data_IF_114397428259
#
_entry.id   IF_114397428259
#
_cell.length_a   1.000
_cell.length_b   1.000
_cell.length_c   1.000
_cell.angle_alpha   90.00
_cell.angle_beta   90.00
_cell.angle_gamma   90.00
#
_symmetry.space_group_name_H-M   'P 1'
#
loop_
_entity.id
_entity.type
_entity.pdbx_description
1 polymer ?
#
# COMPACT_ATOMS: atom_id res chain seq x y z
N UNK A 1 10.23 -1.70 14.26
CA UNK A 1 11.05 -3.03 15.00
C UNK A 1 9.06 -3.17 15.61
N UNK A 2 8.57 -2.24 15.88
CA UNK A 2 7.27 -2.74 16.53
C UNK A 2 6.46 -3.19 15.35
N UNK A 3 6.49 -2.96 13.93
CA UNK A 3 5.62 -2.76 12.81
C UNK A 3 5.80 -4.56 12.08
N UNK A 4 7.25 -4.80 12.23
CA UNK A 4 7.45 -5.64 12.24
C UNK A 4 7.22 -6.99 13.19
N UNK A 5 7.27 -7.09 13.86
CA UNK A 5 6.79 -7.88 15.24
C UNK A 5 5.22 -7.95 15.26
N UNK A 6 4.52 -6.93 14.58
CA UNK A 6 3.07 -7.22 14.50
C UNK A 6 2.75 -8.41 13.00
N UNK A 7 3.53 -8.03 11.47
CA UNK A 7 3.55 -9.35 10.69
C UNK A 7 3.80 -10.14 11.39
N UNK A 8 4.76 -10.83 12.59
CA UNK A 8 4.70 -12.06 12.89
C UNK A 8 3.57 -12.34 13.75
N UNK A 9 3.40 -11.26 14.63
CA UNK A 9 2.37 -11.83 15.38
C UNK A 9 0.68 -11.95 14.72
N UNK A 10 0.24 -10.76 14.12
CA UNK A 10 -0.91 -10.76 13.29
C UNK A 10 -1.04 -11.77 11.95
N UNK A 11 0.14 -12.24 11.20
CA UNK A 11 -0.33 -12.37 9.73
C UNK A 11 0.65 -13.54 9.97
N UNK A 12 1.89 -14.23 10.46
CA UNK A 12 2.50 -15.11 10.57
C UNK A 12 1.79 -15.98 11.65
N UNK A 13 1.50 -16.09 12.31
CA UNK A 13 0.44 -16.79 13.76
C UNK A 13 -0.41 -17.32 12.96
N UNK A 14 -1.00 -17.14 11.90
CA UNK A 14 -2.23 -17.78 11.35
C UNK A 14 -2.00 -18.86 10.69
N UNK A 15 -1.14 -19.35 10.49
CA UNK A 15 -0.22 -19.92 9.45
C UNK A 15 1.18 -20.76 10.55
N UNK A 16 1.46 -21.23 11.55
CA UNK A 16 2.42 -21.27 12.18
C UNK A 16 3.71 -22.47 11.85
N UNK A 17 3.35 -23.28 10.29
CA UNK A 17 3.96 -23.81 10.22
C UNK A 17 4.79 -23.41 9.00
N UNK A 18 4.54 -22.04 8.69
CA UNK A 18 5.18 -21.22 7.83
C UNK A 18 5.73 -20.42 7.93
N UNK A 19 7.38 -20.24 8.11
CA UNK A 19 8.44 -19.16 8.33
C UNK A 19 8.81 -18.40 7.40
N UNK A 20 9.03 -17.27 7.66
CA UNK A 20 9.83 -16.34 6.13
C UNK A 20 10.51 -14.97 7.17
N UNK A 21 11.69 -14.94 7.25
CA UNK A 21 12.48 -13.79 8.21
C UNK A 21 12.38 -12.93 7.48
N UNK A 22 12.27 -12.52 6.45
CA UNK A 22 12.02 -11.03 5.30
C UNK A 22 10.61 -10.73 5.25
N UNK A 23 9.53 -11.53 6.17
CA UNK A 23 8.44 -11.35 5.78
C UNK A 23 8.11 -9.94 6.78
N UNK A 24 8.59 -10.03 7.82
CA UNK A 24 8.87 -8.48 8.91
C UNK A 24 9.14 -7.58 7.83
N UNK A 25 10.12 -7.40 7.14
CA UNK A 25 10.26 -6.44 6.63
C UNK A 25 9.29 -5.70 5.46
N UNK A 26 9.20 -6.78 4.71
CA UNK A 26 7.88 -7.08 3.51
C UNK A 26 6.61 -6.16 3.94
N UNK A 27 6.29 -6.22 5.65
CA UNK A 27 5.15 -5.95 6.21
C UNK A 27 5.46 -4.64 6.78
N UNK A 28 6.56 -4.08 6.74
CA UNK A 28 7.01 -2.90 7.38
C UNK A 28 7.03 -1.46 6.23
N UNK A 29 7.55 -2.52 4.55
CA UNK A 29 7.94 -1.53 3.81
C UNK A 29 6.45 -1.31 2.98
N UNK A 30 5.76 -2.33 3.32
CA UNK A 30 3.80 -2.53 2.32
C UNK A 30 3.45 -1.21 3.28
N UNK A 31 3.73 -1.16 4.99
CA UNK A 31 2.88 -0.26 5.40
C UNK A 31 3.70 1.33 5.37
N UNK A 32 4.61 1.45 4.96
CA UNK A 32 5.10 2.91 4.66
C UNK A 32 4.83 3.23 2.99
N UNK A 33 4.63 2.22 2.17
CA UNK A 33 4.17 2.45 0.70
C UNK A 33 2.98 2.97 1.11
N UNK A 34 1.65 2.35 1.84
CA UNK A 34 0.12 2.68 2.20
C UNK A 34 0.77 4.32 2.53
N UNK A 35 1.42 4.39 3.65
CA UNK A 35 1.51 5.75 4.27
C UNK A 35 1.77 7.19 3.39
N UNK A 36 2.66 6.73 2.47
CA UNK A 36 3.12 7.84 1.45
C UNK A 36 1.88 7.97 0.22
N UNK A 37 1.30 6.41 -0.16
CA UNK A 37 0.08 6.90 -0.83
C UNK A 37 -1.01 7.81 -0.07
N UNK A 38 -1.30 7.31 1.04
CA UNK A 38 -2.31 8.32 1.90
C UNK A 38 -1.79 10.01 1.82
N UNK A 39 -0.34 9.71 2.08
CA UNK A 39 0.21 11.26 1.92
C UNK A 39 -0.14 12.28 0.94
N UNK A 40 0.22 11.27 -0.15
CA UNK A 40 0.25 11.65 -1.54
C UNK A 40 -1.28 12.68 -2.06
N UNK A 41 -2.49 11.53 -1.34
CA UNK A 41 -4.05 11.99 -1.71
C UNK A 41 -4.06 12.90 -0.71
N UNK A 42 -3.52 12.96 0.69
CA UNK A 42 -3.57 14.61 1.63
C UNK A 42 -2.91 15.91 0.95
N UNK A 43 -2.03 15.63 0.14
CA UNK A 43 -1.42 17.00 -0.06
C UNK A 43 -2.19 17.29 -1.54
N UNK A 44 -2.58 16.98 -1.98
CA UNK A 44 -3.25 17.07 -3.24
C UNK A 44 -4.24 17.90 -3.06
N UNK A 45 -5.05 16.96 -2.48
CA UNK A 45 -6.74 17.36 -1.78
C UNK A 45 -6.67 19.02 -0.66
N UNK A 46 -5.56 18.90 -0.09
CA UNK A 46 -5.23 19.98 0.85
C UNK A 46 -5.10 21.38 -0.30
N UNK A 47 -3.98 20.99 -1.38
CA UNK A 47 -4.09 22.21 -2.41
C UNK A 47 -5.42 22.47 -2.97
N UNK A 48 -5.90 21.50 -3.64
CA UNK A 48 -7.39 21.60 -4.05
C UNK A 48 -8.57 22.65 -3.61
N UNK A 49 -8.29 22.48 -1.70
CA UNK A 49 -9.29 22.55 -1.23
C UNK A 49 -8.55 24.30 -0.29
N UNK A 50 -7.72 24.77 -1.02
CA UNK A 50 -6.92 25.97 -0.64
C UNK A 50 -6.88 25.81 0.68
N UNK A 51 -6.39 25.23 1.39
CA UNK A 51 -6.20 24.82 3.08
C UNK A 51 -4.41 24.83 2.88
N UNK A 52 -4.13 24.20 2.31
CA UNK A 52 -2.69 24.76 2.36
C UNK A 52 -1.90 24.97 0.83
N UNK A 53 -0.50 26.04 0.85
CA UNK A 53 0.09 26.67 -0.35
C UNK A 53 1.23 25.56 -0.70
N UNK A 54 1.21 24.40 -0.99
CA UNK A 54 1.84 23.49 -0.79
C UNK A 54 2.54 24.12 -2.17
N UNK A 55 4.21 23.76 -2.88
CA UNK A 55 4.96 24.27 -3.81
C UNK A 55 4.82 22.86 -4.76
N UNK A 56 4.45 23.22 -5.90
CA UNK A 56 4.50 22.23 -6.86
C UNK A 56 5.72 20.82 -6.50
N UNK A 57 6.92 21.46 -6.29
CA UNK A 57 8.07 20.75 -5.78
C UNK A 57 7.88 19.66 -4.79
N UNK A 58 7.05 19.99 -3.36
CA UNK A 58 6.89 19.37 -2.89
C UNK A 58 5.77 18.20 -3.14
N UNK A 59 5.01 18.63 -3.86
CA UNK A 59 4.26 17.69 -4.05
C UNK A 59 4.90 16.42 -5.27
N UNK A 60 5.98 16.64 -6.07
CA UNK A 60 6.81 15.98 -7.10
C UNK A 60 7.67 15.23 -5.87
N UNK A 61 8.26 15.55 -4.84
CA UNK A 61 9.20 15.01 -3.69
C UNK A 61 8.55 13.86 -2.85
N UNK A 62 7.07 13.95 -2.78
CA UNK A 62 5.86 12.87 -2.29
C UNK A 62 5.61 12.11 -3.52
N UNK A 63 5.73 12.29 -4.43
CA UNK A 63 5.43 11.45 -5.26
C UNK A 63 6.65 10.80 -6.36
N UNK A 64 7.81 10.67 -5.82
CA UNK A 64 9.03 10.48 -5.54
C UNK A 64 9.40 8.87 -4.79
N UNK A 65 8.95 9.56 -3.34
CA UNK A 65 9.23 8.92 -2.48
C UNK A 65 7.88 7.20 -2.52
N UNK A 66 6.97 7.51 -2.87
CA UNK A 66 5.36 6.85 -3.07
C UNK A 66 6.23 5.85 -4.36
N UNK A 67 6.73 6.36 -5.72
CA UNK A 67 7.44 5.86 -6.59
C UNK A 67 8.49 4.58 -5.94
N UNK A 68 9.36 5.52 -5.01
CA UNK A 68 10.61 4.02 -4.89
C UNK A 68 10.58 3.07 -3.28
N UNK A 69 9.25 3.39 -3.01
CA UNK A 69 8.94 2.40 -2.02
C UNK A 69 7.84 1.71 -2.33
N UNK A 70 7.57 2.13 -3.79
CA UNK A 70 6.29 0.57 -5.09
C UNK A 70 7.65 -0.05 -5.16
N UNK A 71 9.05 0.44 -5.85
CA UNK A 71 9.51 -0.33 -6.06
C UNK A 71 10.51 -1.44 -4.85
N UNK A 72 10.50 -0.54 -4.00
CA UNK A 72 11.01 -1.35 -2.99
C UNK A 72 10.17 -2.57 -2.42
N UNK A 73 8.76 -2.29 -2.19
CA UNK A 73 7.67 -3.25 -2.15
C UNK A 73 7.87 -4.54 -3.31
N UNK A 74 8.41 -4.21 -4.15
CA UNK A 74 8.08 -5.28 -5.32
C UNK A 74 9.43 -6.02 -5.25
N UNK A 75 10.64 -5.30 -4.94
CA UNK A 75 11.46 -5.95 -4.29
C UNK A 75 11.59 -7.14 -3.51
N UNK A 76 11.09 -6.62 -1.45
CA UNK A 76 10.59 -7.46 -1.15
C UNK A 76 9.97 -8.86 -1.40
N UNK A 77 8.89 -8.52 -2.39
CA UNK A 77 8.11 -9.35 -2.73
C UNK A 77 9.05 -10.38 -3.46
N UNK A 78 9.85 -10.06 -4.13
CA UNK A 78 10.38 -11.13 -5.51
C UNK A 78 11.93 -11.51 -4.45
N UNK A 79 12.26 -10.61 -3.87
CA UNK A 79 13.68 -11.58 -2.74
C UNK A 79 13.01 -12.48 -1.87
N UNK A 80 11.73 -12.56 -1.47
CA UNK A 80 11.13 -12.94 -0.95
C UNK A 80 10.93 -15.04 -1.77
N UNK A 81 10.36 -14.51 -3.08
CA UNK A 81 10.01 -15.42 -3.70
C UNK A 81 10.96 -16.42 -4.20
N UNK A 82 12.35 -16.04 -4.75
CA UNK A 82 13.03 -16.34 -5.41
C UNK A 82 13.57 -17.30 -4.20
N UNK A 83 14.09 -16.76 -2.87
CA UNK A 83 14.52 -17.85 -1.76
C UNK A 83 14.00 -18.79 -1.81
N UNK A 84 12.18 -18.82 -1.44
CA UNK A 84 11.75 -19.74 -1.48
C UNK A 84 11.23 -20.80 -2.35
N UNK A 85 11.15 -20.65 -3.60
CA UNK A 85 11.62 -21.08 -4.51
C UNK A 85 12.60 -22.15 -5.52
N UNK A 86 13.72 -21.32 -4.69
CA UNK A 86 14.90 -21.84 -5.13
C UNK A 86 15.65 -22.73 -4.08
N UNK A 87 15.03 -22.39 -3.08
CA UNK A 87 14.88 -23.46 -1.73
C UNK A 87 14.37 -24.68 -1.88
N UNK A 88 13.24 -24.96 -2.69
CA UNK A 88 12.06 -26.01 -2.50
C UNK A 88 12.09 -26.29 -1.28
N UNK A 89 11.60 -25.69 -0.57
CA UNK A 89 11.03 -26.76 0.86
C UNK A 89 9.88 -26.48 0.91
N UNK A 90 9.03 -27.85 1.16
CA UNK A 90 7.57 -28.18 0.75
C UNK A 90 6.95 -27.46 1.40
N UNK A 91 7.05 -26.87 2.64
CA UNK A 91 6.52 -26.35 3.84
C UNK A 91 6.17 -24.71 3.16
N UNK A 92 7.53 -24.11 2.60
CA UNK A 92 7.26 -22.98 2.15
C UNK A 92 6.55 -22.58 0.89
N UNK A 93 7.34 -23.59 0.18
CA UNK A 93 6.49 -23.65 -1.35
C UNK A 93 5.31 -23.85 -1.58
N UNK A 94 4.52 -24.50 -0.27
CA UNK A 94 3.19 -24.95 -0.32
C UNK A 94 2.30 -23.28 0.01
N UNK A 95 2.81 -22.23 0.81
CA UNK A 95 1.97 -21.30 0.94
C UNK A 95 2.03 -20.33 0.22
N UNK A 96 3.11 -20.37 -1.45
CA UNK A 96 2.73 -19.64 -2.82
C UNK A 96 2.13 -20.41 -3.80
N UNK A 97 2.56 -21.83 -3.49
CA UNK A 97 1.47 -22.51 -4.87
C UNK A 97 0.01 -22.20 -4.43
N UNK A 98 -0.40 -22.19 -3.08
CA UNK A 98 -1.39 -21.99 -3.18
C UNK A 98 -2.33 -20.81 -3.29
N UNK A 99 -1.60 -19.46 -3.50
CA UNK A 99 -1.91 -18.53 -3.68
C UNK A 99 -1.71 -18.13 -5.56
N UNK A 100 -0.68 -17.91 -5.62
CA UNK A 100 -0.13 -17.97 -7.38
C UNK A 100 -0.65 -18.93 -8.21
N UNK A 101 -0.58 -19.92 -8.23
CA UNK A 101 -1.09 -21.12 -8.72
C UNK A 101 -2.82 -21.83 -8.90
N UNK A 102 -3.32 -21.38 -7.44
CA UNK A 102 -4.41 -22.39 -7.49
C UNK A 102 -5.74 -21.52 -7.24
N UNK A 103 -6.76 -20.97 -8.40
CA UNK A 103 -8.09 -20.11 -8.75
C UNK A 103 -8.85 -20.38 -7.57
N UNK A 104 -9.27 -19.35 -6.88
CA UNK A 104 -9.40 -17.75 -7.79
C UNK A 104 -7.63 -16.77 -7.30
N UNK A 105 -6.95 -17.27 -6.36
CA UNK A 105 -6.37 -16.82 -5.64
C UNK A 105 -5.04 -15.60 -6.96
N UNK A 106 -5.20 -16.65 -8.06
CA UNK A 106 -3.87 -16.43 -9.05
C UNK A 106 -4.68 -15.12 -9.48
N UNK A 107 -5.87 -14.91 -9.07
CA UNK A 107 -6.59 -13.71 -10.12
C UNK A 107 -6.08 -12.73 -9.50
N UNK A 108 -6.37 -12.44 -7.79
CA UNK A 108 -6.16 -11.38 -7.33
C UNK A 108 -4.64 -11.08 -7.06
N UNK A 109 -3.89 -12.66 -7.07
CA UNK A 109 -2.06 -12.05 -7.71
C UNK A 109 -2.03 -10.77 -8.42
N UNK A 110 -2.55 -11.47 -9.25
CA UNK A 110 -1.96 -10.86 -11.11
C UNK A 110 -2.49 -9.08 -10.58
N UNK A 111 -3.86 -9.34 -10.41
CA UNK A 111 -4.15 -7.90 -10.22
C UNK A 111 -3.48 -6.81 -9.44
N UNK A 112 -3.07 -7.33 -7.58
CA UNK A 112 -2.55 -7.01 -6.99
C UNK A 112 -1.15 -6.23 -7.95
N UNK A 113 -0.45 -7.11 -8.55
CA UNK A 113 0.88 -6.67 -9.18
C UNK A 113 0.63 -5.43 -10.25
N UNK A 114 -0.52 -5.80 -11.04
CA UNK A 114 -0.63 -5.15 -11.87
C UNK A 114 -0.89 -3.70 -11.78
N UNK A 115 -1.85 -4.10 -10.84
CA UNK A 115 -2.61 -2.46 -9.79
C UNK A 115 -1.31 -1.56 -9.16
N UNK A 116 -0.84 -2.31 -7.85
CA UNK A 116 -0.15 -2.20 -7.31
C UNK A 116 1.57 -1.85 -7.46
N UNK A 117 1.81 -2.32 -8.75
CA UNK A 117 3.12 -1.98 -8.85
C UNK A 117 3.39 -1.85 -10.39
N UNK A 118 3.04 -2.47 -11.80
CA UNK A 118 3.03 -2.33 -13.18
C UNK A 118 2.64 -0.78 -13.49
N UNK A 119 0.88 -0.85 -13.09
CA UNK A 119 0.52 0.84 -13.43
C UNK A 119 1.28 2.01 -12.91
N UNK A 120 1.36 2.01 -11.28
CA UNK A 120 2.32 2.85 -10.54
C UNK A 120 3.54 3.16 -11.07
N UNK A 121 3.98 1.85 -11.48
CA UNK A 121 5.54 2.09 -12.17
C UNK A 121 5.55 2.92 -13.18
N UNK A 122 5.04 2.67 -14.38
CA UNK A 122 4.50 3.04 -15.87
C UNK A 122 4.18 4.44 -16.11
N UNK A 123 3.46 4.23 -15.09
CA UNK A 123 2.68 5.99 -14.77
C UNK A 123 3.75 6.96 -14.46
N UNK A 124 4.47 6.90 -13.03
CA UNK A 124 5.56 7.49 -12.62
C UNK A 124 6.67 7.69 -12.83
N UNK A 125 6.93 6.85 -13.19
CA UNK A 125 8.58 6.78 -14.30
C UNK A 125 8.15 7.89 -15.55
N UNK A 126 7.41 7.48 -16.49
CA UNK A 126 7.12 8.72 -17.27
C UNK A 126 7.17 9.99 -16.64
N UNK A 127 6.29 10.37 -16.00
CA UNK A 127 5.95 11.61 -14.67
C UNK A 127 7.42 11.84 -14.08
N UNK A 128 8.08 11.24 -13.82
CA UNK A 128 9.05 11.64 -13.45
C UNK A 128 10.75 11.96 -13.73
N UNK A 129 10.50 11.02 -15.07
CA UNK A 129 11.45 11.95 -16.39
C UNK A 129 11.15 12.81 -17.04
N UNK A 130 10.03 13.30 -17.07
CA UNK A 130 9.04 14.52 -17.66
C UNK A 130 8.78 15.64 -17.07
N UNK A 131 8.87 17.07 -17.51
CA UNK A 131 7.98 18.51 -17.13
C UNK A 131 7.31 17.85 -15.85
N UNK A 132 6.94 18.53 -14.45
CA UNK A 132 6.07 18.82 -14.02
C UNK A 132 4.78 18.82 -14.35
N UNK A 133 3.87 18.02 -14.42
CA UNK A 133 2.47 18.08 -14.60
C UNK A 133 1.88 19.38 -14.03
N UNK A 134 1.01 20.19 -14.46
CA UNK A 134 0.41 21.00 -14.47
C UNK A 134 -0.85 20.25 -13.28
N UNK A 135 -1.32 19.50 -13.56
CA UNK A 135 -2.36 18.82 -12.91
C UNK A 135 -2.19 17.67 -12.32
N UNK A 136 -2.48 17.93 -10.75
CA UNK A 136 -2.06 16.91 -9.75
C UNK A 136 -3.02 15.56 -9.77
N UNK A 137 -4.35 15.50 -10.51
CA UNK A 137 -5.70 14.98 -10.56
C UNK A 137 -5.09 13.27 -10.41
N UNK A 138 -4.24 12.97 -11.36
CA UNK A 138 -3.60 11.96 -11.76
C UNK A 138 -2.58 10.74 -10.67
N UNK A 139 -1.91 11.77 -9.82
CA UNK A 139 -1.32 11.14 -8.60
C UNK A 139 -2.20 10.20 -7.43
N UNK A 140 -3.28 10.95 -7.60
CA UNK A 140 -4.20 10.65 -7.03
C UNK A 140 -5.20 8.89 -6.80
N UNK A 141 -5.04 8.88 -8.43
CA UNK A 141 -5.57 8.02 -8.75
C UNK A 141 -4.53 6.62 -8.60
N UNK A 142 -3.19 7.27 -8.91
CA UNK A 142 -1.93 6.05 -8.60
C UNK A 142 -2.01 5.64 -7.21
N UNK A 143 -2.05 6.35 -6.41
CA UNK A 143 -2.21 6.79 -4.96
C UNK A 143 -3.38 5.93 -4.67
N UNK A 144 -4.15 6.19 -5.05
CA UNK A 144 -5.66 5.07 -4.48
C UNK A 144 -6.05 3.44 -5.21
N UNK A 145 -4.90 3.34 -6.33
CA UNK A 145 -4.18 1.93 -6.98
C UNK A 145 -3.53 1.37 -5.72
N UNK A 146 -2.70 2.23 -5.67
CA UNK A 146 -1.34 1.68 -3.97
C UNK A 146 -2.21 1.12 -3.01
N UNK A 147 -3.00 1.91 -2.38
CA UNK A 147 -3.73 1.26 -1.56
C UNK A 147 -4.69 0.24 -1.57
N UNK A 148 -5.62 -0.08 -2.97
CA UNK A 148 -6.46 -1.00 -3.16
C UNK A 148 -5.83 -2.29 -3.38
N UNK A 149 -4.35 -2.54 -3.58
CA UNK A 149 -3.58 -3.34 -4.01
C UNK A 149 -2.88 -3.42 -3.00
N UNK A 150 -2.46 -2.77 -2.07
CA UNK A 150 -2.15 -3.82 -0.63
C UNK A 150 -3.50 -4.44 0.22
N UNK A 151 -4.28 -3.15 0.40
CA UNK A 151 -5.59 -4.46 0.84
C UNK A 151 -6.03 -5.50 0.48
N UNK A 152 -5.75 -5.21 -1.29
CA UNK A 152 -5.92 -6.81 -1.84
C UNK A 152 -5.07 -7.56 -1.61
N UNK A 153 -3.94 -7.54 -1.47
CA UNK A 153 -2.68 -8.21 -0.92
C UNK A 153 -2.56 -8.39 0.47
N UNK A 154 -3.19 -7.91 1.28
CA UNK A 154 -3.54 -8.66 2.89
C UNK A 154 -4.88 -9.26 3.12
N UNK A 155 -5.60 -9.34 1.91
CA UNK A 155 -6.92 -10.15 1.94
C UNK A 155 -6.07 -11.63 1.62
N UNK A 156 -5.03 -11.72 0.18
CA UNK A 156 -4.25 -12.50 -0.61
C UNK A 156 -3.57 -13.58 0.82
N UNK A 157 -2.60 -12.73 1.41
CA UNK A 157 -2.23 -13.12 2.09
C UNK A 157 -3.01 -13.98 3.68
N UNK A 158 -3.85 -12.93 4.31
CA UNK A 158 -4.79 -13.89 5.37
C UNK A 158 -5.54 -14.76 4.92
N UNK A 159 -6.41 -14.85 3.93
CA UNK A 159 -7.72 -15.30 3.43
C UNK A 159 -7.59 -17.10 3.22
N UNK A 160 -6.61 -17.12 2.35
CA UNK A 160 -6.06 -18.33 1.96
C UNK A 160 -5.77 -19.39 3.14
N UNK A 161 -5.00 -18.63 3.99
CA UNK A 161 -4.88 -19.45 5.36
C UNK A 161 -5.88 -20.20 6.33
N UNK A 162 -7.00 -18.66 6.58
CA UNK A 162 -8.49 -18.66 7.58
C UNK A 162 -8.84 -19.75 7.01
N UNK A 163 -9.60 -19.50 5.47
CA UNK A 163 -10.61 -20.16 5.33
C UNK A 163 -10.00 -21.44 3.92
N UNK A 164 -10.65 -22.77 4.80
CA UNK A 164 -10.16 -23.93 3.49
C UNK A 164 -11.69 -23.79 2.40
N UNK A 165 -12.25 -22.66 2.39
CA UNK A 165 -13.23 -22.87 1.53
C UNK A 165 -12.68 -21.31 0.47
N UNK A 166 -12.51 -21.82 -0.53
CA UNK A 166 -12.03 -20.77 -2.21
C UNK A 166 -12.41 -19.75 -1.72
N UNK A 167 -13.43 -19.03 -0.95
CA UNK A 167 -14.00 -17.77 -0.93
C UNK A 167 -13.23 -16.30 -0.92
N UNK A 168 -13.79 -15.48 -2.10
CA UNK A 168 -12.50 -14.51 -2.29
C UNK A 168 -12.73 -13.23 -0.86
N UNK A 169 -14.13 -12.87 -0.73
CA UNK A 169 -14.85 -11.45 -0.12
C UNK A 169 -16.23 -12.12 -0.09
N UNK A 170 -16.35 -12.11 1.53
CA UNK A 170 -17.97 -12.12 1.85
C UNK A 170 -18.65 -10.39 1.68
N UNK A 171 -19.76 -10.38 1.84
CA UNK A 171 -20.09 -8.78 2.14
C UNK A 171 -20.15 -8.92 3.45
N UNK A 172 -19.99 -9.47 4.52
CA UNK A 172 -19.77 -9.17 5.21
C UNK A 172 -18.49 -8.62 5.33
N UNK A 173 -17.51 -8.89 5.20
CA UNK A 173 -15.54 -8.40 5.02
C UNK A 173 -15.76 -7.27 4.86
N UNK A 174 -16.78 -6.65 3.37
CA UNK A 174 -16.66 -5.57 2.67
C UNK A 174 -17.66 -4.41 3.83
N UNK A 175 -18.37 -5.21 4.07
CA UNK A 175 -19.18 -3.68 5.67
C UNK A 175 -18.27 -3.67 6.48
N UNK A 176 -17.51 -4.76 7.03
CA UNK A 176 -16.38 -4.42 8.51
C UNK A 176 -15.35 -3.80 7.45
N UNK A 177 -15.10 -3.61 6.73
CA UNK A 177 -13.82 -2.85 5.80
C UNK A 177 -14.24 -1.75 5.43
N UNK A 178 -15.51 -1.27 5.30
CA UNK A 178 -16.11 0.16 5.10
C UNK A 178 -16.77 0.56 6.25
N UNK A 179 -16.51 -0.47 7.38
CA UNK A 179 -16.80 0.26 9.03
C UNK A 179 -15.71 0.69 9.51
N UNK A 180 -14.68 0.18 9.46
CA UNK A 180 -13.43 0.74 9.76
C UNK A 180 -13.14 1.82 8.87
N UNK A 181 -13.24 2.01 6.98
CA UNK A 181 -12.59 3.14 6.75
C UNK A 181 -13.49 4.37 7.39
N UNK A 182 -14.87 3.99 7.69
CA UNK A 182 -15.67 4.96 7.98
C UNK A 182 -15.31 6.13 9.15
N UNK A 183 -14.88 5.10 10.02
CA UNK A 183 -14.10 5.25 11.59
C UNK A 183 -13.00 6.16 11.51
N UNK A 184 -12.07 5.54 10.26
CA UNK A 184 -11.12 5.97 10.09
C UNK A 184 -11.13 7.48 9.71
N UNK A 185 -12.65 8.03 9.04
CA UNK A 185 -12.49 9.39 8.13
C UNK A 185 -13.28 9.80 9.13
N UNK A 186 -14.24 9.37 10.39
CA UNK A 186 -14.45 9.98 10.83
C UNK A 186 -13.51 10.95 12.21
N UNK A 187 -13.26 9.80 12.51
CA UNK A 187 -11.82 10.20 13.76
C UNK A 187 -10.67 11.09 13.08
N UNK A 188 -10.35 11.08 11.73
CA UNK A 188 -9.85 11.99 11.20
C UNK A 188 -10.31 13.26 11.55
N UNK A 189 -11.41 13.37 10.62
CA UNK A 189 -12.52 14.51 10.60
C UNK A 189 -12.30 15.58 11.68
N UNK A 190 -13.21 14.33 12.88
CA UNK A 190 -13.08 15.25 14.38
C UNK A 190 -11.78 15.28 14.62
N UNK A 191 -10.81 15.04 14.47
CA UNK A 191 -9.13 15.45 14.64
C UNK A 191 -9.05 17.36 14.34
N UNK A 192 -9.30 17.24 12.72
CA UNK A 192 -8.95 18.66 11.89
C UNK A 192 -9.94 19.45 12.49
N UNK A 193 -10.96 18.99 13.06
CA UNK A 193 -12.33 20.35 13.59
C UNK A 193 -12.29 20.38 14.89
N UNK A 194 -10.71 19.54 15.54
CA UNK A 194 -10.92 20.09 16.77
C UNK A 194 -9.59 21.12 16.89
N UNK A 195 -8.30 20.45 16.03
CA UNK A 195 -7.20 21.00 16.15
C UNK A 195 -6.79 22.52 15.43
N UNK A 196 -7.39 22.41 14.53
CA UNK A 196 -7.72 23.53 12.66
C UNK A 196 -6.03 23.92 12.80
N UNK A 197 -5.53 22.83 12.78
CA UNK A 197 -3.66 22.63 12.85
C UNK A 197 -3.74 23.59 11.25
N UNK A 198 -3.00 25.17 12.06
CA UNK A 198 -2.33 26.62 11.23
C UNK A 198 -1.00 25.93 10.51
N UNK A 199 -1.77 25.24 9.35
CA UNK A 199 -0.71 24.46 8.05
C UNK A 199 0.46 26.39 7.89
N UNK A 200 0.97 26.85 9.06
CA UNK A 200 2.31 28.03 8.73
C UNK A 200 2.78 27.20 7.87
N UNK A 201 2.95 28.25 5.90
CA UNK A 201 4.03 27.84 5.35
C UNK A 201 5.30 28.86 5.83
N UNK A 202 6.35 28.72 5.39
CA UNK A 202 7.13 29.80 5.56
C UNK A 202 6.74 31.03 4.32
N UNK A 203 6.83 32.05 5.37
CA UNK A 203 6.44 33.66 4.15
C UNK A 203 7.29 33.15 3.05
N UNK A 204 6.77 33.58 1.79
CA UNK A 204 7.59 33.44 0.51
C UNK A 204 7.95 35.03 0.88
N UNK A 205 9.18 35.61 1.32
CA UNK A 205 9.95 36.55 1.71
C UNK A 205 10.00 36.81 0.37
N UNK A 206 9.21 38.24 -0.01
CA UNK A 206 10.01 38.88 -1.14
C UNK A 206 11.47 38.99 -1.55
N UNK A 207 11.28 38.77 -2.42
CA UNK A 207 12.90 39.08 -3.20
C UNK A 207 13.22 38.45 -4.12
#
# INVERSE_FOLDING_TARGET
>A
MAVSLWGFDLVMSIDPVWYSGLFGGYFVVSTLYTAFCLLSILTVRANAGGLASIPPVAVQDVAKLQFALSIMWMYFFWSQYLVIWYGNVPIETRFFVRRFFVQPWTTVAWFVFIVGWLIPFGYLLKRLTGRPPQRHTPLVVVAVFGLVAIFLERVLVVFPSVSGDNRLLSWQDVLITAGFLGLFLLSRRWFFTRYKPVLNLPHTGQH
#
